data_IF_609541722185
#
_entry.id   IF_609541722185
#
_cell.length_a   1.000
_cell.length_b   1.000
_cell.length_c   1.000
_cell.angle_alpha   90.00
_cell.angle_beta   90.00
_cell.angle_gamma   90.00
#
_symmetry.space_group_name_H-M   'P 1'
#
loop_
_entity.id
_entity.type
_entity.pdbx_description
1 polymer ?
#
# COMPACT_ATOMS: atom_id res chain seq x y z
N UNK A 1 -10.44 -10.69 11.33
CA UNK A 1 -10.52 -11.49 10.10
C UNK A 1 -9.68 -12.32 10.22
N UNK A 2 -10.64 -13.68 9.33
CA UNK A 2 -10.08 -14.75 9.02
C UNK A 2 -9.89 -15.26 7.52
N UNK A 3 -8.94 -16.02 7.33
CA UNK A 3 -8.81 -16.80 6.03
C UNK A 3 -7.80 -17.94 6.38
N UNK A 4 -7.72 -18.51 5.29
CA UNK A 4 -6.49 -19.90 4.96
C UNK A 4 -5.47 -19.79 5.39
N UNK A 5 -5.14 -20.60 6.23
CA UNK A 5 -3.15 -20.30 6.43
C UNK A 5 -2.56 -20.94 5.11
N UNK A 6 -1.29 -21.21 4.99
CA UNK A 6 -0.48 -21.35 4.26
C UNK A 6 0.18 -23.11 4.76
N UNK A 7 -0.08 -23.63 3.26
CA UNK A 7 0.79 -24.90 3.66
C UNK A 7 1.93 -25.02 2.23
N UNK A 8 2.90 -25.90 3.29
CA UNK A 8 3.96 -26.27 1.56
C UNK A 8 4.68 -25.35 1.54
N UNK A 9 4.64 -24.22 1.61
CA UNK A 9 5.48 -22.73 1.51
C UNK A 9 7.21 -22.77 2.61
N UNK A 10 7.88 -22.57 1.70
CA UNK A 10 9.71 -23.15 2.01
C UNK A 10 9.68 -22.16 3.01
N UNK A 11 10.17 -22.99 4.36
CA UNK A 11 11.03 -22.34 5.55
C UNK A 11 11.64 -21.27 5.17
N UNK A 12 11.51 -19.63 5.54
CA UNK A 12 13.08 -18.98 5.31
C UNK A 12 13.64 -18.97 6.15
N UNK A 13 13.86 -19.74 7.12
CA UNK A 13 14.98 -19.78 8.27
C UNK A 13 14.67 -18.94 9.31
N UNK A 14 15.70 -18.43 10.52
CA UNK A 14 15.38 -18.12 11.41
C UNK A 14 15.23 -16.49 10.96
N UNK A 15 13.33 -15.70 11.48
CA UNK A 15 13.77 -14.22 11.34
C UNK A 15 13.31 -14.01 12.88
N UNK A 16 13.66 -12.95 13.33
CA UNK A 16 13.37 -12.15 14.50
C UNK A 16 13.25 -12.94 15.89
N UNK A 17 12.78 -13.50 16.41
CA UNK A 17 12.81 -14.27 17.38
C UNK A 17 12.52 -15.97 16.73
N UNK A 18 11.93 -16.28 15.80
CA UNK A 18 11.51 -17.40 15.70
C UNK A 18 12.86 -18.10 15.31
N UNK A 19 13.31 -19.29 15.41
CA UNK A 19 14.18 -20.32 14.84
C UNK A 19 14.12 -20.81 13.47
N UNK A 20 12.82 -21.19 13.09
CA UNK A 20 12.22 -21.44 11.88
C UNK A 20 11.25 -20.46 11.68
N UNK A 21 10.30 -20.34 10.36
CA UNK A 21 9.58 -19.93 9.51
C UNK A 21 8.74 -20.55 8.92
N UNK A 22 7.88 -22.09 9.02
CA UNK A 22 7.78 -22.54 7.75
C UNK A 22 6.35 -21.99 7.49
N UNK A 23 5.89 -21.85 6.38
CA UNK A 23 4.56 -21.86 5.86
C UNK A 23 4.30 -20.15 6.29
N UNK A 24 5.23 -19.15 5.76
CA UNK A 24 5.31 -17.63 6.45
C UNK A 24 4.11 -17.11 5.51
N UNK A 25 3.46 -16.33 6.21
CA UNK A 25 2.20 -15.22 5.55
C UNK A 25 3.09 -14.14 6.07
N UNK A 26 3.30 -12.78 5.40
CA UNK A 26 3.53 -11.98 5.80
C UNK A 26 2.00 -10.54 5.54
N UNK A 27 2.10 -9.78 6.69
CA UNK A 27 0.87 -8.70 6.88
C UNK A 27 1.55 -7.28 7.01
N UNK A 28 0.98 -6.36 6.38
CA UNK A 28 1.07 -4.80 6.94
C UNK A 28 -0.02 -4.18 7.20
N UNK A 29 -0.21 -3.27 8.28
CA UNK A 29 -1.22 -2.27 8.63
C UNK A 29 -0.47 -1.17 8.78
N UNK A 30 -1.32 -0.13 8.52
CA UNK A 30 -1.06 1.41 8.59
C UNK A 30 -1.98 2.10 9.55
N UNK A 31 -1.64 2.92 10.71
CA UNK A 31 -2.03 3.11 11.49
C UNK A 31 -2.66 4.34 11.26
N UNK A 32 -4.56 4.33 11.47
CA UNK A 32 -6.09 5.27 11.45
C UNK A 32 -5.90 6.17 12.74
N UNK A 33 -5.57 5.35 13.63
CA UNK A 33 -6.01 6.15 14.86
C UNK A 33 -4.85 6.06 16.31
N UNK A 34 -4.74 6.84 16.85
CA UNK A 34 -3.05 6.71 18.03
C UNK A 34 -3.38 6.23 19.04
N UNK A 35 -2.54 5.66 19.77
CA UNK A 35 -2.88 4.42 21.04
C UNK A 35 -2.42 2.62 20.61
N UNK A 36 -2.68 2.53 22.02
CA UNK A 36 -2.09 0.75 22.03
C UNK A 36 -2.93 0.18 21.35
N UNK A 37 -2.60 -0.87 20.91
CA UNK A 37 -3.39 -1.66 19.93
C UNK A 37 -2.84 -3.71 20.45
N UNK A 38 -4.03 -4.36 20.75
CA UNK A 38 -3.74 -5.80 20.98
C UNK A 38 -4.41 -6.59 20.25
N UNK A 39 -3.97 -7.64 19.70
CA UNK A 39 -3.81 -8.30 18.99
C UNK A 39 -4.37 -10.00 19.36
N UNK A 40 -5.02 -10.22 19.61
CA UNK A 40 -5.30 -12.01 18.99
C UNK A 40 -5.09 -13.03 18.45
N UNK A 41 -4.25 -13.35 17.42
CA UNK A 41 -4.00 -14.48 16.70
C UNK A 41 -4.07 -16.02 16.88
N UNK A 42 -5.02 -16.79 15.75
CA UNK A 42 -5.29 -18.19 16.62
C UNK A 42 -5.41 -18.75 15.31
N UNK A 43 -5.44 -19.99 14.77
CA UNK A 43 -4.92 -20.67 14.14
C UNK A 43 -5.60 -22.36 14.32
N UNK A 44 -6.73 -22.85 13.55
CA UNK A 44 -7.33 -23.85 13.59
C UNK A 44 -7.11 -24.75 12.41
N UNK A 45 -7.62 -25.80 12.58
CA UNK A 45 -8.05 -27.26 11.63
C UNK A 45 -9.09 -26.18 11.23
N UNK A 46 -10.14 -27.08 10.28
CA UNK A 46 -12.00 -26.74 9.61
C UNK A 46 -12.79 -27.74 10.58
N UNK A 47 -12.56 -28.24 11.49
CA UNK A 47 -12.94 -29.27 12.61
C UNK A 47 -12.81 -29.12 13.87
N UNK A 48 -11.87 -27.09 14.03
CA UNK A 48 -11.72 -26.45 15.18
C UNK A 48 -10.71 -27.03 15.97
N UNK A 49 -9.61 -28.40 15.27
CA UNK A 49 -8.52 -28.11 16.55
C UNK A 49 -7.40 -27.49 16.22
N UNK A 50 -7.21 -26.69 17.72
CA UNK A 50 -5.99 -26.01 16.95
C UNK A 50 -5.10 -26.62 16.74
N UNK A 51 -4.40 -25.40 15.89
CA UNK A 51 -2.48 -25.64 15.32
C UNK A 51 -1.46 -24.69 15.81
N UNK A 52 -0.55 -24.93 15.88
CA UNK A 52 0.55 -24.41 16.50
C UNK A 52 0.60 -22.94 15.21
N UNK A 53 0.73 -21.95 16.04
CA UNK A 53 0.60 -20.51 15.15
C UNK A 53 1.68 -19.94 15.64
N UNK A 54 3.13 -19.62 14.94
CA UNK A 54 4.14 -18.48 15.73
C UNK A 54 3.51 -16.88 15.06
N UNK A 55 4.30 -15.61 15.64
CA UNK A 55 4.17 -14.30 14.66
C UNK A 55 5.83 -13.78 15.76
N UNK A 56 5.96 -12.90 14.60
CA UNK A 56 6.77 -11.55 14.91
C UNK A 56 6.72 -10.34 14.15
N UNK A 57 6.88 -9.15 14.62
CA UNK A 57 5.57 -8.01 14.76
C UNK A 57 6.96 -6.76 14.66
N UNK A 58 7.24 -6.24 13.89
CA UNK A 58 7.79 -5.31 13.52
C UNK A 58 7.31 -3.83 13.35
N UNK A 59 8.13 -2.67 13.42
CA UNK A 59 7.92 -1.09 13.59
C UNK A 59 8.25 -0.57 14.81
N UNK A 60 7.73 0.80 14.51
CA UNK A 60 7.04 1.50 13.58
C UNK A 60 8.33 2.25 12.44
N UNK A 61 7.14 2.03 11.05
CA UNK A 61 8.09 2.67 10.01
C UNK A 61 7.41 3.43 10.15
N UNK A 62 8.14 4.64 8.70
CA UNK A 62 7.72 5.81 8.24
C UNK A 62 7.01 5.89 7.07
N UNK A 63 6.89 4.56 6.45
CA UNK A 63 6.83 3.90 5.20
C UNK A 63 6.58 2.36 4.86
N UNK A 64 5.77 1.83 3.98
CA UNK A 64 6.21 0.66 3.83
C UNK A 64 7.53 -0.20 3.45
N UNK A 65 8.00 0.85 2.35
CA UNK A 65 9.42 0.65 1.84
C UNK A 65 10.70 1.07 3.11
N UNK A 66 10.10 1.72 4.06
CA UNK A 66 11.20 2.20 4.78
C UNK A 66 11.45 0.40 5.89
N UNK A 67 10.69 -0.04 5.75
CA UNK A 67 10.37 -1.34 6.18
C UNK A 67 11.24 -2.85 5.48
N UNK A 68 10.76 -2.29 4.39
CA UNK A 68 11.77 -3.76 3.20
C UNK A 68 12.63 -2.99 2.66
N UNK A 69 13.41 -1.98 3.33
CA UNK A 69 14.61 -1.62 2.61
C UNK A 69 15.74 -2.25 3.35
N UNK A 70 16.85 -2.29 2.43
CA UNK A 70 18.12 -2.50 2.93
C UNK A 70 19.02 -3.78 3.01
N UNK A 71 18.09 -4.93 2.10
CA UNK A 71 18.47 -6.23 2.20
C UNK A 71 18.38 -6.89 3.10
N UNK A 72 17.72 -6.28 4.13
CA UNK A 72 17.45 -7.38 5.40
C UNK A 72 15.75 -7.34 5.53
N UNK A 73 15.08 -7.83 5.64
CA UNK A 73 13.74 -7.95 5.54
C UNK A 73 12.65 -8.60 6.77
N UNK A 74 12.25 -7.79 7.48
CA UNK A 74 11.98 -6.52 7.96
C UNK A 74 13.14 -6.06 8.43
N UNK A 75 13.72 -4.55 8.34
CA UNK A 75 14.57 -3.66 8.99
C UNK A 75 14.44 -3.58 10.65
N UNK A 76 15.02 -4.01 11.50
CA UNK A 76 15.50 -4.14 12.73
C UNK A 76 15.16 -5.25 13.64
N UNK A 77 15.32 -5.49 14.58
CA UNK A 77 14.40 -6.31 15.65
C UNK A 77 13.04 -5.94 15.99
N UNK A 78 12.44 -7.36 15.90
CA UNK A 78 11.05 -6.99 15.97
C UNK A 78 10.30 -6.80 17.56
N UNK A 79 9.35 -5.81 17.49
CA UNK A 79 8.80 -4.69 18.53
C UNK A 79 8.35 -5.89 19.36
N UNK A 80 7.80 -7.19 19.04
CA UNK A 80 6.75 -8.14 20.16
C UNK A 80 6.85 -9.69 19.09
N UNK A 81 6.96 -10.94 19.15
CA UNK A 81 7.25 -12.01 18.88
C UNK A 81 7.08 -12.65 20.07
N UNK A 82 6.35 -13.93 19.16
CA UNK A 82 6.47 -15.41 20.31
C UNK A 82 6.67 -16.64 19.31
N UNK A 83 7.23 -17.46 19.32
CA UNK A 83 7.99 -18.78 19.58
C UNK A 83 7.42 -20.05 20.32
N UNK A 84 5.81 -20.25 20.21
CA UNK A 84 5.67 -21.50 21.29
C UNK A 84 5.00 -22.13 20.30
N UNK A 85 4.61 -23.54 21.67
CA UNK A 85 3.51 -24.35 20.77
C UNK A 85 1.73 -24.03 20.70
N UNK A 86 1.68 -22.92 20.80
CA UNK A 86 0.36 -22.41 20.76
C UNK A 86 -0.49 -22.17 19.86
N UNK A 87 -1.84 -22.75 20.01
CA UNK A 87 -2.40 -22.44 19.02
C UNK A 87 -3.33 -21.40 18.57
N UNK A 88 -3.19 -20.16 19.70
CA UNK A 88 -3.70 -18.93 20.53
C UNK A 88 -2.26 -18.28 20.63
N UNK A 89 -2.17 -17.04 20.02
CA UNK A 89 -0.72 -15.97 20.64
C UNK A 89 -1.47 -14.59 20.78
N UNK A 90 -0.96 -13.83 21.41
CA UNK A 90 -1.14 -11.83 21.60
C UNK A 90 -0.03 -11.20 21.03
N UNK A 91 -0.53 -10.65 20.43
CA UNK A 91 0.53 -9.36 19.48
C UNK A 91 0.14 -8.11 20.24
N UNK A 92 1.38 -7.72 20.45
CA UNK A 92 0.74 -6.05 21.09
C UNK A 92 1.86 -4.88 20.14
N UNK A 93 1.35 -3.84 20.27
CA UNK A 93 1.76 -2.39 19.76
C UNK A 93 1.44 -1.64 20.67
N UNK A 94 2.48 -0.97 22.13
CA UNK A 94 2.50 0.22 23.16
C UNK A 94 1.74 1.06 22.64
N UNK A 95 2.22 1.54 21.60
CA UNK A 95 1.93 3.43 20.93
C UNK A 95 1.99 3.68 19.92
N UNK A 96 0.81 3.24 19.14
CA UNK A 96 0.87 3.21 17.53
C UNK A 96 0.71 4.66 17.32
N UNK A 97 1.26 5.26 16.39
CA UNK A 97 0.87 6.80 15.60
C UNK A 97 0.52 7.11 14.29
N UNK A 98 -0.45 7.52 14.06
CA UNK A 98 -1.05 7.97 13.21
C UNK A 98 -0.16 7.88 11.93
N UNK A 99 -0.56 7.50 10.59
CA UNK A 99 0.38 7.31 9.41
C UNK A 99 2.19 5.78 9.76
N UNK A 100 2.41 5.42 10.83
CA UNK A 100 3.30 4.23 11.27
C UNK A 100 2.76 3.12 10.58
N UNK A 101 3.94 2.43 9.78
CA UNK A 101 3.58 1.14 9.70
C UNK A 101 3.55 0.29 9.99
N UNK A 102 3.28 -0.71 10.51
CA UNK A 102 4.00 -2.23 11.31
C UNK A 102 3.85 -3.38 9.91
N UNK A 103 4.73 -4.59 10.17
CA UNK A 103 4.61 -5.32 9.53
C UNK A 103 4.71 -6.59 10.09
N UNK A 104 3.79 -7.63 9.97
CA UNK A 104 3.65 -9.05 11.09
C UNK A 104 4.03 -9.85 9.78
N UNK A 105 4.89 -11.25 10.75
CA UNK A 105 4.83 -12.47 9.85
C UNK A 105 4.10 -13.38 10.95
N UNK A 106 3.19 -14.19 9.91
CA UNK A 106 2.64 -15.12 11.00
C UNK A 106 3.23 -16.42 10.21
N UNK A 107 3.22 -17.64 11.08
CA UNK A 107 4.00 -19.28 10.46
C UNK A 107 2.45 -19.91 11.01
N UNK A 108 2.61 -21.50 10.14
CA UNK A 108 1.81 -22.22 10.64
C UNK A 108 3.06 -23.43 10.50
N UNK A 109 3.43 -23.58 11.87
CA UNK A 109 4.48 -24.52 12.18
C UNK A 109 4.45 -25.99 11.98
N UNK A 110 3.39 -25.98 12.04
CA UNK A 110 2.32 -27.71 11.63
C UNK A 110 2.06 -28.11 10.51
N UNK A 111 2.15 -27.04 9.40
CA UNK A 111 2.02 -27.52 8.05
C UNK A 111 0.78 -28.07 7.98
N UNK A 112 -0.24 -27.78 8.66
CA UNK A 112 -1.55 -28.43 8.45
C UNK A 112 -2.21 -27.51 7.96
N UNK A 113 -3.54 -27.52 6.92
CA UNK A 113 -4.40 -26.94 6.14
C UNK A 113 -5.85 -26.44 7.50
N UNK A 114 -5.95 -24.97 7.19
CA UNK A 114 -6.59 -24.83 8.53
C UNK A 114 -6.93 -23.41 8.38
N UNK A 115 -7.33 -22.81 8.99
CA UNK A 115 -7.88 -21.08 9.01
C UNK A 115 -6.95 -20.48 9.94
N UNK A 116 -6.62 -19.52 9.83
CA UNK A 116 -5.94 -18.00 10.64
C UNK A 116 -7.10 -17.11 10.47
N UNK A 117 -7.31 -16.38 12.24
CA UNK A 117 -7.78 -15.33 12.65
C UNK A 117 -7.21 -14.70 13.26
N UNK A 118 -7.33 -13.39 12.82
CA UNK A 118 -6.64 -12.10 13.63
C UNK A 118 -7.72 -11.30 13.96
N UNK A 119 -7.32 -10.77 15.22
CA UNK A 119 -8.49 -9.35 15.38
C UNK A 119 -7.86 -8.90 16.58
N UNK A 120 -8.23 -7.43 16.83
CA UNK A 120 -8.12 -6.32 17.51
C UNK A 120 -8.92 -6.75 18.67
N UNK A 121 -8.06 -6.87 19.42
CA UNK A 121 -9.14 -7.04 21.22
C UNK A 121 -8.82 -6.51 22.04
N UNK A 122 -7.64 -5.28 21.86
CA UNK A 122 -8.06 -3.95 22.78
C UNK A 122 -7.10 -3.43 22.60
N UNK A 123 -7.12 -2.05 23.09
CA UNK A 123 -6.46 -1.02 22.73
C UNK A 123 -7.35 0.45 22.35
N UNK A 124 -6.69 0.95 22.29
CA UNK A 124 -7.22 2.61 21.58
C UNK A 124 -6.68 3.13 20.21
N UNK A 125 -5.95 2.33 20.37
CA UNK A 125 -5.68 2.21 18.29
C UNK A 125 -6.08 1.81 17.77
N UNK A 126 -6.21 2.06 16.17
CA UNK A 126 -6.71 1.66 14.86
C UNK A 126 -6.13 1.43 13.87
N UNK A 127 -6.05 0.29 13.00
CA UNK A 127 -5.46 0.37 11.99
C UNK A 127 -6.07 0.65 10.89
N UNK A 128 -6.11 0.97 9.43
CA UNK A 128 -6.55 1.35 8.66
C UNK A 128 -6.32 -0.36 7.45
N UNK A 129 -7.79 -0.68 7.73
CA UNK A 129 -8.01 -1.99 7.28
C UNK A 129 -8.40 -2.09 5.67
N UNK A 130 -8.30 -0.32 5.34
CA UNK A 130 -8.89 -0.60 3.69
C UNK A 130 -7.34 -0.33 3.22
N UNK A 131 -7.47 -1.98 1.83
CA UNK A 131 -6.46 -2.16 1.75
C UNK A 131 -5.22 -1.08 0.89
N UNK A 132 -3.92 -1.43 0.97
CA UNK A 132 -3.33 -0.04 -0.04
C UNK A 132 -3.81 -0.07 -1.40
N UNK A 133 -3.37 1.60 -1.14
CA UNK A 133 -4.24 2.36 -2.49
C UNK A 133 -3.35 1.53 -3.27
N UNK A 134 -3.68 1.42 -4.42
CA UNK A 134 -3.55 0.70 -5.88
C UNK A 134 -3.61 1.07 -6.94
N UNK A 135 -2.33 1.87 -7.57
CA UNK A 135 -3.29 2.03 -8.90
C UNK A 135 -3.14 0.95 -9.85
N UNK A 136 -4.38 0.97 -10.48
CA UNK A 136 -4.80 -0.26 -12.07
C UNK A 136 -4.82 0.56 -12.78
N UNK A 137 -4.89 1.46 -13.38
CA UNK A 137 -4.88 1.91 -14.52
C UNK A 137 -4.26 3.72 -14.80
N UNK A 138 -3.19 4.37 -15.28
CA UNK A 138 -3.18 5.44 -15.63
C UNK A 138 -3.21 6.09 -17.02
N UNK A 139 -3.93 6.52 -17.58
CA UNK A 139 -4.15 7.30 -18.92
C UNK A 139 -3.58 8.85 -19.41
N UNK A 140 -3.05 8.53 -20.44
CA UNK A 140 -2.77 10.46 -20.55
C UNK A 140 -2.69 10.28 -22.06
N UNK A 141 -3.91 10.96 -22.78
CA UNK A 141 -4.32 10.87 -24.15
C UNK A 141 -3.99 12.65 -24.85
N UNK A 142 -3.37 12.63 -25.00
CA UNK A 142 -2.97 14.31 -25.97
C UNK A 142 -3.88 14.74 -26.93
N UNK A 143 -4.09 15.70 -26.67
CA UNK A 143 -5.71 16.52 -27.95
C UNK A 143 -4.59 17.09 -28.96
N UNK A 144 -5.48 17.34 -29.94
CA UNK A 144 -4.89 18.35 -31.14
C UNK A 144 -4.52 19.83 -30.23
N UNK A 145 -3.25 20.04 -31.37
CA UNK A 145 -2.40 21.39 -31.04
C UNK A 145 -3.81 22.04 -31.95
N UNK A 146 -3.83 23.36 -30.57
CA UNK A 146 -4.37 24.64 -31.48
C UNK A 146 -3.88 25.93 -30.89
N UNK A 147 -3.16 26.49 -31.27
CA UNK A 147 -2.65 28.05 -31.38
C UNK A 147 -1.14 27.67 -30.43
N UNK A 148 -0.88 26.51 -30.47
CA UNK A 148 0.49 26.43 -29.76
C UNK A 148 0.50 25.67 -28.71
N UNK A 149 -0.91 25.33 -27.82
CA UNK A 149 -1.14 24.57 -26.83
C UNK A 149 -2.39 23.39 -27.23
N UNK A 150 -2.18 22.44 -26.26
CA UNK A 150 -2.99 21.48 -26.07
C UNK A 150 -3.59 20.79 -24.87
N UNK A 151 -4.71 20.61 -24.93
CA UNK A 151 -4.83 19.70 -23.35
C UNK A 151 -4.69 18.16 -23.77
N UNK A 152 -4.10 17.19 -22.24
CA UNK A 152 -4.58 15.95 -22.36
C UNK A 152 -5.18 15.34 -21.18
N UNK A 153 -6.11 14.46 -21.77
CA UNK A 153 -7.15 14.15 -20.87
C UNK A 153 -6.54 12.68 -20.45
N UNK A 154 -7.04 11.90 -19.65
CA UNK A 154 -7.38 10.21 -19.11
C UNK A 154 -8.15 10.35 -18.06
N UNK A 155 -7.96 9.08 -17.87
CA UNK A 155 -8.44 8.66 -16.40
C UNK A 155 -7.18 7.80 -15.56
N UNK A 156 -7.61 7.96 -14.20
CA UNK A 156 -6.75 7.41 -13.01
C UNK A 156 -7.69 6.28 -12.41
N UNK A 157 -7.21 5.23 -12.21
CA UNK A 157 -7.65 3.85 -11.28
C UNK A 157 -7.10 3.79 -10.59
N UNK A 158 -7.67 3.26 -9.42
CA UNK A 158 -7.51 3.44 -8.56
C UNK A 158 -8.46 2.32 -7.22
N UNK A 159 -7.87 1.31 -6.59
CA UNK A 159 -8.42 0.69 -5.40
C UNK A 159 -7.97 1.01 -4.36
N UNK A 160 -8.58 1.56 -3.06
CA UNK A 160 -9.10 1.73 -2.48
C UNK A 160 -8.29 3.35 -1.98
N UNK A 161 -8.47 4.14 -2.69
CA UNK A 161 -8.43 5.83 -2.98
C UNK A 161 -8.57 6.17 -1.06
N UNK A 162 -7.42 7.53 -0.94
CA UNK A 162 -7.56 7.70 0.73
C UNK A 162 -8.68 8.50 1.13
N UNK A 163 -8.85 7.96 2.26
CA UNK A 163 -10.53 9.25 2.75
C UNK A 163 -9.78 10.19 3.12
N UNK A 164 -9.25 11.34 2.82
CA UNK A 164 -8.73 12.86 3.30
C UNK A 164 -7.90 13.02 2.21
N UNK A 165 -7.46 14.47 2.07
CA UNK A 165 -6.66 15.06 1.49
C UNK A 165 -7.19 15.42 0.38
N UNK A 166 -5.81 16.06 -0.59
CA UNK A 166 -5.67 15.73 -2.29
C UNK A 166 -5.17 15.15 -3.37
N UNK A 167 -5.77 15.17 -4.42
CA UNK A 167 -4.83 14.83 -5.66
C UNK A 167 -4.45 15.92 -6.19
N UNK A 168 -3.40 15.61 -6.94
CA UNK A 168 -2.97 17.00 -7.48
C UNK A 168 -2.83 15.87 -8.80
N UNK A 169 -3.13 16.65 -10.28
CA UNK A 169 -2.71 15.80 -11.43
C UNK A 169 -1.97 16.98 -12.05
N UNK A 170 -0.80 16.80 -12.54
CA UNK A 170 0.09 17.83 -13.02
C UNK A 170 0.59 17.72 -14.31
N UNK A 171 1.19 18.44 -15.61
CA UNK A 171 2.31 17.59 -16.37
C UNK A 171 3.45 18.48 -16.16
N UNK A 172 4.62 18.21 -16.51
CA UNK A 172 5.62 18.58 -16.78
C UNK A 172 5.96 19.72 -17.77
N UNK A 173 4.94 19.54 -18.74
CA UNK A 173 5.07 19.92 -20.16
C UNK A 173 4.29 21.45 -20.51
N UNK A 174 4.39 21.92 -18.85
CA UNK A 174 3.18 23.08 -18.57
C UNK A 174 1.92 23.21 -18.44
N UNK A 175 0.62 23.74 -18.34
CA UNK A 175 -0.93 24.31 -17.79
C UNK A 175 -0.59 24.13 -17.00
N UNK A 176 -2.09 24.43 -16.18
CA UNK A 176 -2.32 24.11 -14.41
C UNK A 176 -2.59 23.09 -14.25
N UNK A 177 -2.25 22.51 -12.75
CA UNK A 177 -2.99 21.50 -12.37
C UNK A 177 -4.36 21.29 -12.01
N UNK A 178 -4.79 20.15 -11.92
CA UNK A 178 -6.34 20.21 -11.66
C UNK A 178 -6.05 19.69 -10.29
N UNK A 179 -6.45 19.93 -9.43
CA UNK A 179 -6.71 18.91 -7.77
C UNK A 179 -8.71 18.67 -7.71
N UNK A 180 -8.14 17.59 -7.05
CA UNK A 180 -9.26 17.41 -6.32
C UNK A 180 -9.55 16.75 -4.51
N UNK A 181 -10.30 16.77 -4.20
CA UNK A 181 -10.48 16.71 -2.72
C UNK A 181 -11.29 15.09 -2.75
N UNK A 182 -10.74 14.60 -1.36
CA UNK A 182 -11.79 13.62 -1.09
C UNK A 182 -13.14 13.67 -0.77
N UNK A 183 -14.40 12.90 -0.49
CA UNK A 183 -13.47 11.53 -0.95
C UNK A 183 -13.31 11.38 -2.17
N UNK A 184 -12.48 10.69 -2.63
CA UNK A 184 -12.22 10.39 -4.29
C UNK A 184 -12.88 8.87 -4.43
N UNK A 185 -13.73 9.10 -5.81
CA UNK A 185 -13.81 7.64 -6.76
C UNK A 185 -12.86 6.79 -7.24
N UNK A 186 -12.98 6.00 -7.25
CA UNK A 186 -12.18 4.55 -8.03
C UNK A 186 -11.84 4.73 -9.02
N UNK A 187 -12.45 5.69 -10.24
CA UNK A 187 -11.96 6.15 -10.74
C UNK A 187 -11.88 8.04 -11.03
N UNK A 188 -11.21 8.40 -11.77
CA UNK A 188 -11.32 9.87 -11.64
C UNK A 188 -10.65 10.38 -13.34
N UNK A 189 -11.77 11.27 -13.89
CA UNK A 189 -11.08 11.83 -14.81
C UNK A 189 -10.44 13.24 -14.93
N UNK A 190 -9.43 13.12 -15.81
CA UNK A 190 -9.06 14.48 -15.59
C UNK A 190 -8.80 15.04 -16.99
N UNK A 191 -8.79 16.66 -17.31
CA UNK A 191 -8.16 17.46 -18.68
C UNK A 191 -7.42 18.68 -18.17
N UNK A 192 -5.95 18.46 -18.27
CA UNK A 192 -5.26 19.32 -18.29
C UNK A 192 -5.16 20.41 -19.17
N UNK A 193 -5.21 21.60 -19.50
CA UNK A 193 -5.58 22.58 -20.87
C UNK A 193 -4.11 23.37 -20.72
N UNK A 194 -3.68 23.77 -21.91
CA UNK A 194 -2.89 25.17 -22.00
C UNK A 194 -1.10 24.77 -21.93
N UNK A 195 -1.19 23.20 -21.95
CA UNK A 195 0.33 22.33 -22.20
C UNK A 195 0.72 23.11 -23.57
N UNK A 196 2.10 22.87 -23.31
CA UNK A 196 3.04 23.64 -24.41
C UNK A 196 3.00 22.45 -25.80
N UNK A 197 2.87 22.92 -26.63
CA UNK A 197 3.06 21.95 -28.16
C UNK A 197 4.54 21.91 -28.60
N UNK A 198 4.55 21.21 -27.96
CA UNK A 198 6.89 21.39 -28.51
C UNK A 198 7.16 19.98 -29.40
N UNK A 199 6.00 19.03 -29.26
CA UNK A 199 7.15 17.07 -29.47
C UNK A 199 7.73 16.64 -28.76
N UNK A 200 7.33 17.63 -27.73
CA UNK A 200 8.30 16.46 -26.35
C UNK A 200 7.56 15.14 -25.88
N UNK A 201 8.73 14.54 -24.79
CA UNK A 201 8.19 13.55 -24.13
C UNK A 201 7.74 13.83 -23.06
N UNK A 202 6.81 13.73 -22.37
CA UNK A 202 5.92 14.53 -21.11
C UNK A 202 5.54 13.76 -19.91
N UNK A 203 5.28 14.12 -19.02
CA UNK A 203 5.00 13.18 -18.06
C UNK A 203 4.01 13.75 -17.18
N UNK A 204 2.46 13.21 -17.33
CA UNK A 204 1.91 13.19 -16.13
C UNK A 204 1.88 12.56 -14.69
N UNK A 205 1.83 13.36 -13.94
CA UNK A 205 1.80 12.78 -12.43
C UNK A 205 0.70 12.87 -11.93
N UNK A 206 0.27 12.10 -10.90
CA UNK A 206 -0.87 12.17 -10.03
C UNK A 206 -0.20 11.92 -8.68
N UNK A 207 -0.56 12.90 -7.75
CA UNK A 207 0.51 13.05 -6.04
C UNK A 207 -0.82 13.49 -5.58
N UNK A 208 -1.51 11.93 -4.43
CA UNK A 208 -1.62 12.10 -3.47
C UNK A 208 -1.53 12.77 -2.39
N UNK A 209 -2.08 13.79 -1.56
CA UNK A 209 -1.54 14.38 -0.34
C UNK A 209 -1.58 13.48 1.24
N UNK A 210 -2.18 12.69 1.41
CA UNK A 210 -2.59 11.77 2.12
C UNK A 210 -1.83 10.42 2.10
N UNK A 211 -1.86 10.49 1.23
CA UNK A 211 -0.95 8.74 0.73
C UNK A 211 -0.02 8.76 -0.34
N UNK A 212 0.73 8.98 -0.13
CA UNK A 212 2.65 8.26 -1.10
C UNK A 212 2.42 7.52 -1.86
N UNK A 213 1.67 6.33 -1.33
CA UNK A 213 1.28 4.92 -2.06
C UNK A 213 0.99 4.85 -3.42
N UNK A 214 0.46 6.00 -3.07
CA UNK A 214 -0.92 5.92 -4.56
C UNK A 214 -0.47 6.66 -5.51
N UNK A 215 1.15 7.69 -5.39
CA UNK A 215 1.48 8.53 -6.52
C UNK A 215 1.96 7.68 -7.64
N UNK A 216 1.59 8.08 -9.12
CA UNK A 216 2.13 7.06 -9.83
C UNK A 216 2.22 7.87 -11.07
N UNK A 217 2.93 7.90 -12.27
CA UNK A 217 3.10 8.74 -13.12
C UNK A 217 2.76 8.12 -14.59
N UNK A 218 2.66 8.95 -15.84
CA UNK A 218 2.11 8.17 -17.38
C UNK A 218 3.28 8.82 -18.10
N UNK A 219 3.93 8.65 -18.89
CA UNK A 219 4.70 9.28 -20.10
C UNK A 219 3.91 8.93 -21.36
N UNK A 220 3.62 10.60 -22.07
CA UNK A 220 2.85 10.80 -23.33
C UNK A 220 3.45 11.49 -24.30
N UNK A 221 3.62 11.69 -25.41
CA UNK A 221 4.46 12.53 -26.27
C UNK A 221 3.57 13.80 -26.43
N UNK A 222 3.70 15.28 -26.26
CA UNK A 222 2.97 16.17 -26.57
C UNK A 222 3.20 16.44 -28.46
N UNK A 223 1.88 16.82 -28.56
CA UNK A 223 1.94 16.70 -30.32
C UNK A 223 3.00 18.07 -30.76
N UNK A 224 3.28 18.25 -32.26
CA UNK A 224 4.12 19.28 -32.81
C UNK A 224 3.95 20.19 -32.60
N UNK A 225 4.47 21.37 -32.42
CA UNK A 225 3.92 22.99 -32.77
C UNK A 225 3.23 23.44 -33.68
N UNK A 226 1.98 23.62 -33.86
CA UNK A 226 1.18 23.88 -34.98
C UNK A 226 0.55 25.78 -35.37
N UNK A 227 1.61 26.01 -35.15
CA UNK A 227 1.46 27.55 -35.60
C UNK A 227 3.05 27.36 -36.74
N UNK A 228 3.35 26.89 -37.09
CA UNK A 228 4.63 26.71 -38.01
C UNK A 228 3.98 27.44 -39.21
N UNK A 229 4.53 28.50 -39.68
CA UNK A 229 3.80 28.95 -41.05
C UNK A 229 4.49 28.59 -42.13
N UNK A 230 3.85 27.78 -42.97
CA UNK A 230 5.26 27.51 -43.96
C UNK A 230 5.36 28.48 -45.00
N UNK A 231 6.96 28.05 -45.24
CA UNK A 231 8.02 28.98 -45.58
C UNK A 231 7.36 28.92 -47.09
#
# INVERSE_FOLDING_TARGET
YSFPNSTNVPDLGSVGCLSTTPNPVWYFMEIDQNGPMNFTISQQTAAGSGIDVDFALWGPYNSLAAGCGGGTFPVGSPIDCSYSTAAQETAAIPNAQIGQFYILLLTNYANQPGTISFSQTGGTGSADCSFVCGVTGFTAVPGACVGNTYSVSGTLNINNPPNSGTLTISSNCGGAPQVFNAPFGTVINYNLTGLNANGANCLVTAVFSANANCNTSQNYTAPAPCNATPC
#
